data_IF_176378936708
#
_entry.id   IF_176378936708
#
_cell.length_a   1.000
_cell.length_b   1.000
_cell.length_c   1.000
_cell.angle_alpha   90.00
_cell.angle_beta   90.00
_cell.angle_gamma   90.00
#
_symmetry.space_group_name_H-M   'P 1'
#
loop_
_entity.id
_entity.type
_entity.pdbx_description
1 polymer ?
#
# COMPACT_ATOMS: atom_id res chain seq x y z
N UNK A 1 -15.73 -14.39 -14.93
CA UNK A 1 -14.80 -15.09 -13.60
C UNK A 1 -13.10 -15.08 -13.86
N UNK A 2 -12.61 -14.59 -12.53
CA UNK A 2 -11.19 -14.65 -12.72
C UNK A 2 -10.23 -15.80 -12.67
N UNK A 3 -9.15 -16.12 -13.10
CA UNK A 3 -8.95 -17.97 -14.36
C UNK A 3 -8.16 -18.41 -12.62
N UNK A 4 -7.49 -17.28 -11.62
CA UNK A 4 -7.63 -17.46 -10.59
C UNK A 4 -8.37 -18.34 -9.59
N UNK A 5 -9.45 -18.03 -9.33
CA UNK A 5 -10.55 -18.21 -8.56
C UNK A 5 -11.22 -19.95 -9.14
N UNK A 6 -10.70 -19.85 -10.48
CA UNK A 6 -11.27 -21.26 -10.74
C UNK A 6 -9.98 -22.70 -10.83
N UNK A 7 -8.84 -21.91 -10.81
CA UNK A 7 -7.46 -23.14 -10.02
C UNK A 7 -7.81 -22.98 -8.60
N UNK A 8 -7.99 -22.20 -7.76
CA UNK A 8 -8.32 -22.53 -6.20
C UNK A 8 -9.52 -23.65 -6.32
N UNK A 9 -10.23 -23.19 -7.05
CA UNK A 9 -11.46 -24.20 -6.89
C UNK A 9 -11.50 -25.54 -7.29
N UNK A 10 -10.71 -25.58 -8.10
CA UNK A 10 -9.96 -27.11 -8.52
C UNK A 10 -8.47 -27.84 -7.52
N UNK A 11 -8.25 -26.59 -6.77
CA UNK A 11 -7.50 -27.40 -5.50
C UNK A 11 -8.28 -28.54 -4.83
N UNK A 12 -7.55 -29.33 -4.17
CA UNK A 12 -8.03 -30.64 -2.93
C UNK A 12 -8.24 -29.25 -1.50
N UNK A 13 -9.40 -29.99 -1.08
CA UNK A 13 -9.48 -29.45 0.38
C UNK A 13 -8.67 -29.47 1.27
N UNK A 14 -8.26 -28.84 1.74
CA UNK A 14 -7.10 -28.64 3.03
C UNK A 14 -6.58 -27.35 3.16
N UNK A 15 -5.56 -26.84 3.86
CA UNK A 15 -5.19 -25.28 4.44
C UNK A 15 -4.27 -24.22 3.40
N UNK A 16 -4.00 -25.28 2.41
CA UNK A 16 -3.51 -24.65 0.85
C UNK A 16 -4.97 -23.81 0.38
N UNK A 17 -5.62 -24.55 0.31
CA UNK A 17 -6.78 -23.73 -0.17
C UNK A 17 -7.51 -22.85 0.27
N UNK A 18 -7.53 -23.13 1.79
CA UNK A 18 -8.12 -21.38 2.53
C UNK A 18 -7.37 -20.84 2.48
N UNK A 19 -5.98 -20.72 2.31
CA UNK A 19 -4.96 -19.70 2.44
C UNK A 19 -5.24 -18.83 0.99
N UNK A 20 -5.31 -19.95 -0.33
CA UNK A 20 -4.99 -19.03 -1.64
C UNK A 20 -6.56 -19.07 -2.00
N UNK A 21 -8.30 -19.03 -1.09
CA UNK A 21 -9.57 -18.10 -1.07
C UNK A 21 -9.12 -16.68 -0.06
N UNK A 22 -8.00 -16.82 0.89
CA UNK A 22 -8.15 -15.93 1.72
C UNK A 22 -7.45 -14.92 0.92
N UNK A 23 -6.47 -15.27 0.34
CA UNK A 23 -5.46 -14.36 -0.63
C UNK A 23 -6.41 -13.73 -1.93
N UNK A 24 -7.34 -14.20 -2.20
CA UNK A 24 -8.06 -13.82 -3.19
C UNK A 24 -8.90 -13.05 -3.00
N UNK A 25 -9.66 -13.00 -1.03
CA UNK A 25 -10.61 -12.29 -0.81
C UNK A 25 -9.43 -10.84 -0.49
N UNK A 26 -8.23 -11.02 0.22
CA UNK A 26 -7.42 -9.85 0.22
C UNK A 26 -7.19 -9.00 -1.16
N UNK A 27 -7.22 -9.65 -1.68
CA UNK A 27 -5.93 -9.23 -3.81
C UNK A 27 -7.47 -8.18 -4.06
N UNK A 28 -8.75 -8.73 -3.98
CA UNK A 28 -9.96 -8.18 -4.75
C UNK A 28 -10.38 -6.96 -3.77
N UNK A 29 -9.90 -6.96 -2.33
CA UNK A 29 -10.72 -5.58 -1.28
C UNK A 29 -9.41 -4.28 -1.84
N UNK A 30 -7.87 -5.00 -2.13
CA UNK A 30 -7.10 -4.69 -2.21
C UNK A 30 -6.59 -3.84 -3.76
N UNK A 31 -7.25 -4.32 -4.27
CA UNK A 31 -7.93 -3.85 -6.20
C UNK A 31 -8.89 -2.55 -6.39
N UNK A 32 -10.00 -2.59 -5.58
CA UNK A 32 -10.96 -1.72 -5.11
C UNK A 32 -10.86 -0.59 -4.33
N UNK A 33 -9.66 -1.10 -2.69
CA UNK A 33 -9.21 0.67 -2.74
C UNK A 33 -8.55 0.90 -3.36
N UNK A 34 -7.29 0.57 -4.28
CA UNK A 34 -6.41 1.27 -4.78
C UNK A 34 -6.92 1.53 -6.44
N UNK A 35 -8.39 1.50 -6.66
CA UNK A 35 -8.64 1.58 -7.97
C UNK A 35 -8.60 3.12 -7.64
N UNK A 36 -8.34 4.01 -8.54
CA UNK A 36 -8.11 5.20 -9.37
C UNK A 36 -9.89 6.03 -9.34
N UNK A 37 -10.27 5.04 -9.80
CA UNK A 37 -11.71 5.62 -10.03
C UNK A 37 -12.88 5.56 -8.77
N UNK A 38 -12.11 4.82 -7.76
CA UNK A 38 -12.78 4.86 -6.48
C UNK A 38 -12.15 5.53 -5.23
N UNK A 39 -11.27 5.93 -5.79
CA UNK A 39 -10.07 6.72 -4.86
C UNK A 39 -9.62 7.95 -5.71
N UNK A 40 -10.11 9.08 -5.84
CA UNK A 40 -9.57 10.44 -6.92
C UNK A 40 -8.04 10.28 -5.52
N UNK A 41 -6.81 10.40 -6.68
CA UNK A 41 -5.45 10.21 -6.39
C UNK A 41 -5.67 12.10 -5.99
N UNK A 42 -5.40 12.02 -4.48
CA UNK A 42 -5.16 13.45 -3.89
C UNK A 42 -3.38 13.20 -3.43
N UNK A 43 -2.90 14.58 -3.56
CA UNK A 43 -1.63 15.08 -3.45
C UNK A 43 -1.61 14.80 -2.24
N UNK A 44 -0.52 14.41 -0.95
CA UNK A 44 -0.34 14.40 0.06
C UNK A 44 -0.33 15.16 0.43
N UNK A 45 -0.91 15.47 2.48
CA UNK A 45 -0.74 17.14 2.51
C UNK A 45 0.89 17.25 3.07
N UNK A 46 1.53 17.78 1.91
CA UNK A 46 3.15 17.85 1.93
C UNK A 46 2.69 18.92 3.34
N UNK A 47 3.41 18.76 4.34
CA UNK A 47 3.83 19.91 5.78
C UNK A 47 4.43 20.89 5.12
N UNK A 48 4.46 22.33 5.28
CA UNK A 48 5.36 22.86 5.24
C UNK A 48 6.45 22.79 5.74
N UNK A 49 8.01 22.57 4.71
CA UNK A 49 9.70 22.67 5.18
C UNK A 49 9.17 23.72 6.48
N UNK A 50 10.21 22.71 7.34
CA UNK A 50 11.15 23.50 8.61
C UNK A 50 11.77 23.30 8.65
N UNK A 51 12.57 24.11 9.22
CA UNK A 51 14.18 24.56 9.54
C UNK A 51 14.78 23.72 10.31
N UNK A 52 13.73 22.74 11.23
CA UNK A 52 14.22 21.84 11.93
C UNK A 52 13.98 20.44 11.12
N UNK A 53 13.06 20.41 9.83
CA UNK A 53 13.56 19.01 8.85
C UNK A 53 14.76 18.95 8.64
N UNK A 54 15.76 19.71 8.13
CA UNK A 54 17.09 19.91 7.84
C UNK A 54 18.11 19.15 8.78
N UNK A 55 17.31 19.24 10.47
CA UNK A 55 18.41 19.04 10.83
C UNK A 55 19.35 17.29 10.76
N UNK A 56 18.55 16.61 9.88
CA UNK A 56 19.62 15.19 10.08
C UNK A 56 20.39 15.67 8.99
N UNK A 57 20.65 16.66 8.43
CA UNK A 57 20.79 16.48 6.77
C UNK A 57 21.86 17.62 6.84
N UNK A 58 22.19 17.97 7.78
CA UNK A 58 22.74 19.60 8.53
C UNK A 58 24.49 18.94 9.17
N UNK A 59 24.47 17.75 9.73
CA UNK A 59 25.61 17.66 10.42
C UNK A 59 26.05 18.64 11.36
N UNK A 60 27.36 19.74 11.84
CA UNK A 60 27.44 20.49 12.24
C UNK A 60 27.14 21.80 12.39
N UNK A 61 25.71 21.85 11.38
CA UNK A 61 25.53 23.40 11.01
C UNK A 61 24.38 24.11 11.20
N UNK A 62 24.09 25.19 11.94
CA UNK A 62 22.40 25.36 12.00
C UNK A 62 21.47 25.27 11.06
N UNK A 63 20.18 24.62 11.70
CA UNK A 63 19.15 24.60 10.60
C UNK A 63 18.50 26.25 10.20
N UNK A 64 18.87 27.32 10.99
CA UNK A 64 18.28 28.36 11.45
C UNK A 64 19.44 29.91 10.76
N UNK A 65 20.60 29.33 10.09
CA UNK A 65 21.92 30.31 9.55
C UNK A 65 22.90 29.53 9.77
N UNK A 66 24.03 30.45 9.72
CA UNK A 66 25.36 30.16 10.41
C UNK A 66 25.18 31.04 11.44
#
# INVERSE_FOLDING_TARGET
MSAVRTRVEAMAPGQTRTEAEAWISWAASAVERLDPLHTPPRLPDIPEPRADDLRPFLGHWSPYGP
#
